data_IF_958443258770
#
_entry.id   IF_958443258770
#
_cell.length_a   1.000
_cell.length_b   1.000
_cell.length_c   1.000
_cell.angle_alpha   90.00
_cell.angle_beta   90.00
_cell.angle_gamma   90.00
#
_symmetry.space_group_name_H-M   'P 1'
#
loop_
_entity.id
_entity.type
_entity.pdbx_description
1 polymer ?
#
# COMPACT_ATOMS: atom_id res chain seq x y z
N UNK A 1 13.72 27.19 -1.15
CA UNK A 1 13.58 26.39 0.31
C UNK A 1 14.47 24.66 0.14
N UNK A 2 15.41 24.59 0.64
CA UNK A 2 16.70 23.38 0.50
C UNK A 2 16.35 22.44 1.63
N UNK A 3 16.39 21.15 0.85
CA UNK A 3 15.92 19.72 1.50
C UNK A 3 16.70 19.54 3.38
N UNK A 4 17.92 20.56 2.95
CA UNK A 4 18.86 20.11 3.99
C UNK A 4 18.37 21.46 5.20
N UNK A 5 16.99 22.27 4.96
CA UNK A 5 17.03 23.59 6.22
C UNK A 5 15.91 22.64 7.27
N UNK A 6 15.46 21.61 6.52
CA UNK A 6 13.98 20.85 7.64
C UNK A 6 15.15 19.73 9.13
N UNK A 7 15.49 19.56 8.56
CA UNK A 7 16.37 18.72 9.43
C UNK A 7 16.91 18.89 11.34
N UNK A 8 17.02 20.57 10.88
CA UNK A 8 17.88 21.64 11.73
C UNK A 8 16.83 21.92 12.92
N UNK A 9 15.64 21.97 12.73
CA UNK A 9 14.20 23.11 13.41
C UNK A 9 13.48 21.91 13.82
N UNK A 10 13.55 21.14 15.03
CA UNK A 10 12.83 20.63 15.86
C UNK A 10 13.59 20.32 17.00
N UNK A 11 14.17 21.57 17.77
CA UNK A 11 14.57 21.91 19.21
C UNK A 11 13.93 23.22 19.11
N UNK A 12 13.10 23.60 20.37
CA UNK A 12 12.78 24.53 21.03
C UNK A 12 11.31 25.10 20.77
N UNK A 13 10.07 24.76 21.21
CA UNK A 13 9.12 26.03 21.60
C UNK A 13 8.00 24.68 22.72
N UNK A 14 8.65 25.01 24.16
CA UNK A 14 7.86 24.46 24.89
C UNK A 14 7.87 25.57 25.96
N UNK A 15 6.67 26.88 25.60
CA UNK A 15 6.56 28.10 26.75
C UNK A 15 4.98 27.94 27.05
N UNK A 16 4.51 26.75 28.19
CA UNK A 16 3.78 26.24 28.93
C UNK A 16 3.77 25.91 30.15
N UNK A 17 3.92 26.67 31.34
CA UNK A 17 4.61 26.45 32.20
C UNK A 17 3.35 25.94 32.73
N UNK A 18 2.61 24.47 33.10
CA UNK A 18 2.05 23.69 34.07
C UNK A 18 2.90 22.72 34.27
N UNK A 19 3.21 22.64 36.14
CA UNK A 19 3.79 21.79 36.46
C UNK A 19 3.07 20.32 36.72
N UNK A 20 3.64 19.75 35.65
CA UNK A 20 2.91 18.20 36.20
C UNK A 20 4.37 17.16 36.70
N UNK A 21 4.19 16.36 37.84
CA UNK A 21 4.95 15.78 38.05
C UNK A 21 6.21 15.29 37.30
N UNK A 22 7.34 15.22 36.95
CA UNK A 22 8.14 14.14 35.82
C UNK A 22 8.04 12.82 36.60
N UNK A 23 7.28 11.91 36.28
CA UNK A 23 6.93 10.59 36.27
C UNK A 23 6.30 9.75 35.44
N UNK A 24 5.17 10.59 34.84
CA UNK A 24 4.49 9.81 33.87
C UNK A 24 4.45 10.30 32.49
N UNK A 25 5.18 10.49 31.08
CA UNK A 25 4.79 10.42 30.19
C UNK A 25 4.95 8.79 30.04
N UNK A 26 3.51 8.02 29.79
CA UNK A 26 3.46 6.84 29.28
C UNK A 26 3.91 6.88 28.07
N UNK A 27 5.24 5.80 28.02
CA UNK A 27 5.44 5.32 26.42
C UNK A 27 3.66 4.88 26.03
N UNK A 28 3.96 5.62 24.70
CA UNK A 28 2.83 4.92 23.65
C UNK A 28 2.57 3.44 23.87
N UNK A 29 0.68 3.93 24.45
CA UNK A 29 0.56 1.96 24.87
C UNK A 29 0.52 1.31 23.66
N UNK A 30 0.91 0.10 24.05
CA UNK A 30 0.61 -1.54 22.75
C UNK A 30 1.97 -1.69 21.83
N UNK A 31 2.92 -1.57 22.72
CA UNK A 31 4.12 -2.99 21.42
C UNK A 31 4.92 -3.47 22.59
N UNK A 32 3.99 -3.89 23.40
CA UNK A 32 4.13 -5.62 24.10
C UNK A 32 4.61 -6.50 22.65
N UNK A 33 5.95 -6.61 22.75
CA UNK A 33 6.51 -7.63 21.62
C UNK A 33 5.86 -8.94 21.17
N UNK A 34 4.78 -9.22 22.79
CA UNK A 34 4.12 -10.10 22.48
C UNK A 34 2.69 -10.34 21.75
N UNK A 35 2.42 -9.21 21.26
CA UNK A 35 1.02 -8.46 20.34
C UNK A 35 1.49 -8.90 19.07
N UNK A 36 2.90 -8.29 18.49
CA UNK A 36 3.12 -8.87 17.21
C UNK A 36 2.73 -10.17 17.15
N UNK A 37 1.28 -10.46 16.09
CA UNK A 37 1.07 -11.93 15.63
C UNK A 37 2.33 -12.42 15.23
N UNK A 38 2.52 -13.64 15.11
CA UNK A 38 4.20 -13.96 14.19
C UNK A 38 3.53 -14.10 13.29
N UNK A 39 4.69 -12.33 12.36
CA UNK A 39 4.52 -12.13 11.17
C UNK A 39 5.22 -13.34 10.50
N UNK A 40 4.32 -14.72 10.21
CA UNK A 40 4.91 -15.12 9.52
C UNK A 40 5.43 -14.82 7.88
N UNK A 41 6.83 -14.93 8.30
CA UNK A 41 7.42 -14.74 6.74
C UNK A 41 7.36 -15.32 5.57
N UNK A 42 5.63 -15.53 4.96
CA UNK A 42 5.81 -16.77 4.22
C UNK A 42 5.75 -15.90 2.99
N UNK A 43 5.74 -16.24 1.70
CA UNK A 43 5.77 -15.03 0.57
C UNK A 43 3.98 -15.01 0.39
N UNK A 44 3.92 -14.28 0.09
CA UNK A 44 2.14 -13.47 0.11
C UNK A 44 2.38 -13.52 -1.94
N UNK A 45 1.16 -13.61 -2.46
CA UNK A 45 0.63 -13.86 -3.64
C UNK A 45 -0.12 -11.96 -3.71
N UNK A 46 0.58 -11.43 -4.10
CA UNK A 46 -0.03 -9.75 -4.27
C UNK A 46 -0.20 -9.38 -5.55
N UNK A 47 -1.59 -8.86 -6.14
CA UNK A 47 -1.89 -8.12 -6.68
C UNK A 47 -1.79 -6.89 -6.76
N UNK A 48 -1.32 -5.63 -8.01
CA UNK A 48 -1.20 -4.46 -7.76
C UNK A 48 -1.67 -4.03 -8.76
N UNK A 49 -2.69 -3.15 -8.51
CA UNK A 49 -3.73 -2.30 -9.59
C UNK A 49 -3.25 -1.05 -9.57
N UNK A 50 -2.63 -0.99 -10.80
CA UNK A 50 -1.99 0.42 -11.33
C UNK A 50 0.12 0.16 -11.27
N UNK A 51 0.22 -1.45 -11.02
CA UNK A 51 1.37 -1.21 -10.69
C UNK A 51 2.70 -0.57 -11.04
N UNK A 52 2.35 -0.13 -12.77
CA UNK A 52 3.62 0.52 -13.35
C UNK A 52 3.44 2.24 -13.45
N UNK A 53 2.41 2.69 -12.57
CA UNK A 53 2.19 3.93 -12.18
C UNK A 53 3.01 4.63 -11.60
N UNK A 54 2.82 5.62 -10.89
CA UNK A 54 4.10 6.38 -9.90
C UNK A 54 4.66 5.84 -8.70
N UNK A 55 3.27 5.68 -7.75
CA UNK A 55 3.99 4.42 -6.41
C UNK A 55 4.02 2.69 -6.69
N UNK A 56 3.30 2.76 -7.46
CA UNK A 56 3.36 1.05 -8.25
C UNK A 56 5.10 0.87 -8.20
N UNK A 57 5.28 1.14 -9.37
CA UNK A 57 6.92 0.69 -9.43
C UNK A 57 8.20 0.39 -8.01
N UNK A 58 7.45 1.12 -7.03
CA UNK A 58 8.65 1.20 -5.50
C UNK A 58 7.73 0.12 -4.91
N UNK A 59 6.51 -0.06 -5.09
CA UNK A 59 5.97 -1.37 -4.12
C UNK A 59 5.80 -2.29 -4.81
N UNK A 60 6.36 -2.71 -6.10
CA UNK A 60 6.86 -4.03 -6.70
C UNK A 60 8.25 -4.56 -6.62
N UNK A 61 8.99 -3.33 -6.50
CA UNK A 61 10.48 -3.71 -6.13
C UNK A 61 10.54 -4.24 -4.95
N UNK A 62 9.98 -3.21 -3.83
CA UNK A 62 9.86 -3.71 -2.34
C UNK A 62 9.36 -5.09 -2.21
N UNK A 63 8.25 -5.80 -2.89
CA UNK A 63 7.41 -6.62 -2.54
C UNK A 63 8.43 -7.66 -3.04
N UNK A 64 8.52 -7.85 -4.46
CA UNK A 64 9.88 -9.04 -5.28
C UNK A 64 11.41 -8.81 -4.06
N UNK A 65 11.60 -7.86 -3.20
CA UNK A 65 13.15 -7.91 -2.51
C UNK A 65 12.45 -8.96 -1.50
N UNK A 66 11.40 -9.28 -0.87
CA UNK A 66 10.74 -9.74 0.04
C UNK A 66 10.32 -11.17 -0.49
N UNK A 67 10.26 -11.43 -1.36
CA UNK A 67 10.24 -13.06 -1.96
C UNK A 67 8.46 -13.27 -2.61
N UNK A 68 8.34 -12.00 -2.28
CA UNK A 68 6.28 -12.16 -2.60
C UNK A 68 6.32 -12.61 -3.66
N UNK A 69 4.98 -13.21 -4.62
CA UNK A 69 4.94 -13.35 -6.07
C UNK A 69 3.34 -12.36 -6.45
N UNK A 70 4.22 -11.20 -7.45
CA UNK A 70 3.55 -10.23 -7.40
C UNK A 70 2.67 -10.66 -8.77
N UNK A 71 1.54 -9.81 -8.86
CA UNK A 71 0.97 -9.81 -10.03
C UNK A 71 0.72 -8.41 -10.19
N UNK A 72 0.54 -7.75 -12.07
CA UNK A 72 -0.03 -6.44 -12.16
C UNK A 72 -1.07 -6.70 -13.02
N UNK A 73 -2.15 -5.85 -12.52
CA UNK A 73 -3.43 -5.85 -13.44
C UNK A 73 -3.41 -3.73 -13.78
N UNK A 74 -3.19 -3.97 -15.09
CA UNK A 74 -2.89 -2.77 -15.57
C UNK A 74 -3.34 -2.39 -17.11
N UNK A 75 -3.96 -1.41 -17.89
CA UNK A 75 -4.36 -0.84 -19.21
C UNK A 75 -3.63 -1.12 -20.27
N UNK A 76 -1.47 -2.02 -19.99
CA UNK A 76 -0.58 -1.96 -20.75
C UNK A 76 -0.38 -0.82 -21.74
N UNK A 77 -0.87 0.71 -21.18
CA UNK A 77 0.16 1.79 -21.54
C UNK A 77 0.96 2.59 -20.86
N UNK A 78 1.40 2.65 -19.52
CA UNK A 78 1.98 3.13 -18.82
C UNK A 78 3.30 2.25 -18.88
N UNK A 79 4.77 2.24 -18.86
CA UNK A 79 6.12 1.79 -18.83
C UNK A 79 5.70 0.18 -18.64
N UNK A 80 5.48 0.00 -19.99
CA UNK A 80 5.11 -1.38 -20.11
C UNK A 80 6.32 -2.65 -19.96
N UNK A 81 7.37 -1.59 -20.23
CA UNK A 81 8.78 -2.51 -20.20
C UNK A 81 9.14 -3.06 -19.02
N UNK A 82 8.53 -2.50 -17.77
CA UNK A 82 8.85 -2.61 -16.32
C UNK A 82 8.62 -3.90 -16.15
N UNK A 83 9.68 -4.94 -15.34
CA UNK A 83 9.06 -5.81 -14.80
C UNK A 83 8.85 -7.13 -15.49
N UNK A 84 10.00 -7.37 -16.43
CA UNK A 84 9.70 -8.21 -17.63
C UNK A 84 8.96 -9.64 -16.62
N UNK A 85 10.01 -10.25 -15.60
CA UNK A 85 9.73 -11.15 -14.87
C UNK A 85 8.41 -11.22 -14.21
N UNK A 86 7.73 -10.65 -13.98
CA UNK A 86 6.24 -10.52 -13.34
C UNK A 86 4.98 -10.57 -14.59
N UNK A 87 3.86 -11.35 -13.83
CA UNK A 87 3.18 -11.88 -14.53
C UNK A 87 2.06 -10.05 -14.74
N UNK A 88 1.55 -10.14 -16.14
CA UNK A 88 0.60 -8.69 -15.96
C UNK A 88 -0.23 -9.43 -17.21
N UNK A 89 -1.65 -8.79 -16.01
CA UNK A 89 -2.78 -9.00 -16.69
C UNK A 89 -2.75 -7.45 -17.11
N UNK A 90 -4.03 -7.79 -18.85
CA UNK A 90 -4.52 -6.66 -19.01
C UNK A 90 -5.53 -6.40 -18.76
N UNK A 91 -6.06 -5.16 -18.43
CA UNK A 91 -7.67 -4.50 -18.40
C UNK A 91 -7.73 -3.21 -17.81
N UNK A 92 -9.12 -2.75 -17.51
CA UNK A 92 -9.51 -1.51 -17.43
C UNK A 92 -10.15 -1.58 -16.54
N UNK A 93 -10.23 -1.15 -15.26
CA UNK A 93 -10.81 -0.87 -13.82
C UNK A 93 -12.54 -0.30 -14.38
N UNK A 94 -12.71 0.71 -15.26
CA UNK A 94 -13.36 1.02 -15.52
C UNK A 94 -14.35 0.40 -16.54
N UNK A 95 -14.33 -0.97 -16.23
CA UNK A 95 -15.35 -1.97 -16.81
C UNK A 95 -14.70 -3.25 -17.34
N UNK A 96 -13.58 -3.74 -17.66
CA UNK A 96 -12.90 -4.39 -18.08
C UNK A 96 -12.08 -5.19 -16.82
N UNK A 97 -12.89 -6.30 -16.11
CA UNK A 97 -11.96 -6.73 -14.77
C UNK A 97 -11.96 -8.36 -14.91
N UNK A 98 -12.59 -8.43 -16.49
CA UNK A 98 -12.67 -10.11 -16.49
C UNK A 98 -11.13 -10.99 -16.49
N UNK A 99 -9.97 -10.42 -16.69
CA UNK A 99 -8.70 -11.22 -15.94
C UNK A 99 -8.72 -11.35 -15.02
N UNK A 100 -9.51 -10.87 -13.83
CA UNK A 100 -9.45 -11.06 -12.15
C UNK A 100 -9.92 -12.11 -12.03
N UNK A 101 -11.08 -12.36 -12.49
CA UNK A 101 -11.76 -13.63 -12.61
C UNK A 101 -11.39 -15.01 -12.14
N UNK A 102 -11.88 -15.74 -11.30
CA UNK A 102 -11.55 -17.02 -10.95
C UNK A 102 -10.12 -17.29 -10.46
N UNK A 103 -9.61 -15.53 -9.99
CA UNK A 103 -8.44 -16.09 -9.23
C UNK A 103 -7.83 -15.32 -7.89
N UNK A 104 -6.80 -16.04 -6.95
CA UNK A 104 -6.79 -15.50 -5.71
C UNK A 104 -5.63 -15.13 -5.20
N UNK A 105 -5.37 -14.02 -4.63
CA UNK A 105 -4.01 -13.28 -3.90
C UNK A 105 -4.61 -13.30 -2.20
N UNK A 106 -3.43 -13.35 -2.02
CA UNK A 106 -3.47 -12.99 -0.27
C UNK A 106 -4.01 -11.29 0.02
N UNK A 107 -3.38 -10.40 -0.76
CA UNK A 107 -3.52 -9.06 -0.90
C UNK A 107 -3.44 -8.44 -1.69
N UNK A 108 -4.31 -7.55 -1.99
CA UNK A 108 -4.44 -6.31 -3.11
C UNK A 108 -4.06 -4.82 -2.68
N UNK A 109 -3.23 -4.38 -3.40
CA UNK A 109 -2.61 -2.70 -3.69
C UNK A 109 -3.48 -2.12 -4.70
N UNK A 110 -4.15 -0.84 -4.27
CA UNK A 110 -4.77 -0.49 -5.08
C UNK A 110 -4.34 1.03 -5.30
N UNK A 111 -3.50 1.56 -6.26
CA UNK A 111 -3.35 2.66 -6.43
C UNK A 111 -3.90 3.83 -7.67
N UNK A 112 -4.93 2.94 -7.95
CA UNK A 112 -5.59 3.82 -9.00
C UNK A 112 -6.93 3.94 -9.05
N UNK A 113 -7.59 4.71 -8.11
CA UNK A 113 -8.88 4.23 -7.52
C UNK A 113 -9.27 6.13 -7.77
N UNK A 114 -9.26 6.85 -8.80
CA UNK A 114 -9.64 7.78 -9.08
C UNK A 114 -11.51 8.11 -9.19
N UNK A 115 -11.94 7.18 -9.18
CA UNK A 115 -13.27 7.30 -9.00
C UNK A 115 -13.85 6.35 -8.36
N UNK A 116 -15.52 6.62 -7.30
CA UNK A 116 -16.10 5.67 -6.49
C UNK A 116 -15.99 4.87 -6.65
N UNK A 117 -16.67 4.65 -8.25
CA UNK A 117 -17.04 2.94 -8.56
C UNK A 117 -15.98 2.28 -9.42
N UNK A 118 -14.75 2.79 -9.22
CA UNK A 118 -13.95 1.80 -10.00
C UNK A 118 -13.59 0.95 -8.47
N UNK A 119 -13.12 1.87 -7.41
CA UNK A 119 -12.76 0.99 -6.75
C UNK A 119 -13.62 -0.20 -5.73
N UNK A 120 -15.31 0.78 -5.73
CA UNK A 120 -16.34 -0.55 -5.62
C UNK A 120 -16.23 -1.92 -6.30
N UNK A 121 -15.88 -1.50 -7.54
CA UNK A 121 -16.13 -2.34 -8.69
C UNK A 121 -14.95 -3.61 -8.58
N UNK A 122 -14.00 -3.41 -8.41
CA UNK A 122 -12.97 -4.34 -8.06
C UNK A 122 -13.26 -4.77 -6.65
N UNK A 123 -13.54 -3.97 -5.88
CA UNK A 123 -13.50 -4.46 -4.10
C UNK A 123 -14.87 -5.64 -4.19
N UNK A 124 -15.85 -5.31 -5.12
CA UNK A 124 -16.80 -6.06 -4.54
C UNK A 124 -16.62 -7.39 -5.60
N UNK A 125 -15.34 -7.25 -7.02
CA UNK A 125 -14.86 -8.54 -7.40
C UNK A 125 -14.23 -9.19 -7.14
N UNK A 126 -13.19 -8.69 -5.87
CA UNK A 126 -12.49 -9.81 -5.45
C UNK A 126 -12.54 -9.74 -3.64
N UNK A 127 -13.96 -9.44 -3.47
CA UNK A 127 -14.31 -9.50 -1.61
C UNK A 127 -14.09 -11.18 -1.64
N UNK A 128 -14.37 -12.21 -2.16
CA UNK A 128 -14.10 -13.65 -2.10
C UNK A 128 -12.80 -14.16 -2.37
N UNK A 129 -12.19 -13.39 -3.17
CA UNK A 129 -10.67 -13.89 -3.61
C UNK A 129 -9.67 -13.28 -2.95
N UNK A 130 -9.79 -12.23 -2.16
CA UNK A 130 -8.64 -11.73 -1.45
C UNK A 130 -8.76 -11.71 0.08
N UNK A 131 -7.29 -11.93 0.86
CA UNK A 131 -7.49 -11.97 2.45
C UNK A 131 -7.72 -9.85 2.42
N UNK A 132 -6.61 -9.74 2.25
CA UNK A 132 -6.76 -7.87 2.63
C UNK A 132 -6.51 -7.01 1.28
N UNK A 133 -7.50 -6.23 1.21
CA UNK A 133 -8.08 -5.23 0.18
C UNK A 133 -7.32 -3.74 0.42
N UNK A 134 -5.99 -3.13 -0.30
CA UNK A 134 -5.70 -1.88 0.71
C UNK A 134 -5.75 -0.53 -0.88
N UNK A 135 -6.56 -0.15 -0.06
CA UNK A 135 -6.63 1.56 -1.37
C UNK A 135 -5.80 2.62 -0.50
N UNK A 136 -5.08 2.98 -1.52
CA UNK A 136 -4.23 4.46 -1.21
C UNK A 136 -5.27 5.31 -1.79
N UNK A 137 -5.79 6.54 -1.23
CA UNK A 137 -6.99 7.22 -1.03
C UNK A 137 -5.99 8.64 -0.76
N UNK A 138 -6.37 9.83 -1.18
CA UNK A 138 -5.94 11.26 -0.83
C UNK A 138 -6.51 11.90 -0.19
N UNK A 139 -6.23 12.60 0.83
CA UNK A 139 -6.76 13.41 1.66
C UNK A 139 -8.07 14.69 1.31
N UNK A 140 -7.61 15.04 -0.26
CA UNK A 140 -8.62 16.01 -0.45
C UNK A 140 -9.07 15.12 -1.78
N UNK A 141 -10.09 15.63 -1.40
CA UNK A 141 -11.32 14.99 -3.01
C UNK A 141 -12.22 15.94 -3.37
#
# INVERSE_FOLDING_TARGET
MNRRDFLGASTTAVLGVGTLPHGLVAPWPFLDSEFLPSYQRRALRILILGGTGFIGPHQVRYALSRGHVVTLFNRGRTNTHLFPEVEKLVGDRNGDLEALKGRQWDVVLDNSGFEPHIVRDSARLLSGAVGQYLFVSTQSV
#
